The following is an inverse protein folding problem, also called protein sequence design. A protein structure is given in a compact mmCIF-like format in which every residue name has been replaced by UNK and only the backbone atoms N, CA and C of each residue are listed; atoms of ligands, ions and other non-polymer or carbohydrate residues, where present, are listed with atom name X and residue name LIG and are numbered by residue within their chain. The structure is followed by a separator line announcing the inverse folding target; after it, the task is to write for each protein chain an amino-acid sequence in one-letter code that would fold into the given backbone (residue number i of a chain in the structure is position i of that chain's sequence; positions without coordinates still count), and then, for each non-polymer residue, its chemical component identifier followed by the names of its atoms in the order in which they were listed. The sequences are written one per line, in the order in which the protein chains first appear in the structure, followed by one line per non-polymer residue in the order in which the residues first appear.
data_IF_238930231503
#
_entry.id   IF_238930231503
#
_cell.length_a   1.000
_cell.length_b   1.000
_cell.length_c   1.000
_cell.angle_alpha   90.00
_cell.angle_beta   90.00
_cell.angle_gamma   90.00
#
_symmetry.space_group_name_H-M   'P 1'
#
loop_
_entity.id
_entity.type
_entity.pdbx_description
1 polymer ?
#
# COMPACT_ATOMS: atom_id res chain seq x y z
N UNK A 1 -52.57 5.24 11.13
CA UNK A 1 -51.14 5.94 11.73
C UNK A 1 -50.16 5.46 10.06
N UNK A 2 -49.69 6.01 9.30
CA UNK A 2 -48.96 6.09 7.79
C UNK A 2 -47.39 4.93 7.98
N UNK A 3 -47.88 3.45 7.66
CA UNK A 3 -45.74 3.11 7.73
C UNK A 3 -46.05 3.23 5.76
N UNK A 4 -44.90 4.53 5.98
CA UNK A 4 -44.22 4.49 4.78
C UNK A 4 -42.70 4.39 4.67
N UNK A 5 -42.09 3.92 4.15
CA UNK A 5 -40.83 3.63 3.33
C UNK A 5 -40.14 2.87 4.44
N UNK A 6 -39.77 1.86 4.06
CA UNK A 6 -38.77 1.02 4.74
C UNK A 6 -38.26 -0.03 3.19
N UNK A 7 -37.35 0.84 1.92
CA UNK A 7 -36.38 0.54 0.95
C UNK A 7 -34.89 0.93 1.30
N UNK A 8 -34.75 -0.07 2.03
CA UNK A 8 -33.14 -0.13 2.08
C UNK A 8 -33.04 -2.16 1.96
N UNK A 9 -33.08 -2.21 0.53
CA UNK A 9 -32.59 -3.93 0.59
C UNK A 9 -31.30 -3.58 0.85
N UNK A 10 -30.11 -3.97 1.80
CA UNK A 10 -29.10 -4.63 2.45
C UNK A 10 -28.27 -5.64 0.96
N UNK A 11 -28.21 -5.36 -0.16
CA UNK A 11 -27.25 -7.18 -0.79
C UNK A 11 -26.47 -7.29 0.33
N UNK A 12 -26.15 -7.62 1.60
CA UNK A 12 -25.61 -8.47 2.05
C UNK A 12 -24.64 -9.65 1.41
N UNK A 13 -23.53 -9.25 0.42
CA UNK A 13 -22.95 -10.37 -0.18
C UNK A 13 -21.29 -10.82 0.65
N UNK A 14 -21.89 -12.24 1.79
CA UNK A 14 -20.56 -12.37 2.33
C UNK A 14 -19.55 -13.67 1.56
N UNK A 15 -18.50 -12.48 1.02
CA UNK A 15 -17.77 -13.81 1.09
C UNK A 15 -16.95 -14.20 1.54
N UNK A 16 -16.79 -15.60 1.63
CA UNK A 16 -15.93 -16.42 2.74
C UNK A 16 -14.77 -16.54 1.97
N UNK A 17 -13.66 -16.25 1.88
CA UNK A 17 -12.61 -16.73 1.25
C UNK A 17 -11.51 -17.63 1.32
N UNK A 18 -11.89 -19.23 0.57
CA UNK A 18 -11.03 -19.84 0.68
C UNK A 18 -10.81 -20.06 -1.26
N UNK A 19 -9.17 -19.83 -1.18
CA UNK A 19 -8.71 -20.23 -2.33
C UNK A 19 -8.92 -20.25 -3.95
N UNK A 20 -10.01 -19.68 -4.43
CA UNK A 20 -10.28 -19.40 -5.63
C UNK A 20 -10.23 -18.06 -5.73
N UNK A 21 -10.22 -17.54 -7.04
CA UNK A 21 -9.69 -16.32 -7.53
C UNK A 21 -11.70 -16.07 -7.67
N UNK A 22 -12.09 -15.32 -6.41
CA UNK A 22 -13.63 -15.07 -6.94
C UNK A 22 -13.40 -14.38 -8.48
N UNK A 23 -14.34 -14.71 -9.12
CA UNK A 23 -14.91 -14.41 -10.15
C UNK A 23 -15.93 -13.38 -9.20
N UNK A 24 -15.84 -12.08 -9.61
CA UNK A 24 -16.62 -11.05 -9.58
C UNK A 24 -17.38 -11.43 -9.96
N UNK A 25 -18.81 -11.25 -9.76
CA UNK A 25 -20.06 -11.41 -10.25
C UNK A 25 -20.45 -10.25 -11.14
N UNK A 26 -20.29 -9.81 -12.23
CA UNK A 26 -20.31 -8.60 -12.99
C UNK A 26 -21.91 -8.06 -12.65
N UNK A 27 -21.99 -7.36 -11.52
CA UNK A 27 -23.34 -7.10 -11.60
C UNK A 27 -23.45 -5.67 -12.37
N UNK A 28 -23.54 -5.76 -13.64
CA UNK A 28 -23.87 -4.34 -14.81
C UNK A 28 -25.57 -4.11 -13.87
N UNK A 29 -25.62 -3.67 -12.67
CA UNK A 29 -26.45 -3.01 -12.84
C UNK A 29 -26.34 -1.21 -13.20
N UNK A 30 -27.19 -0.86 -14.05
CA UNK A 30 -27.12 0.89 -14.80
C UNK A 30 -26.58 1.38 -13.31
N UNK A 31 -25.80 2.16 -13.63
CA UNK A 31 -25.36 2.72 -12.55
C UNK A 31 -26.24 4.30 -12.65
N UNK A 32 -26.70 4.78 -11.30
CA UNK A 32 -27.02 5.87 -11.63
C UNK A 32 -26.34 7.38 -11.62
N UNK A 33 -27.06 8.05 -12.12
CA UNK A 33 -25.94 9.29 -12.51
C UNK A 33 -25.44 10.02 -11.29
N UNK A 34 -25.64 9.67 -9.96
CA UNK A 34 -25.03 10.42 -8.98
C UNK A 34 -23.80 9.19 -8.77
N UNK A 35 -23.72 7.72 -8.94
CA UNK A 35 -22.70 7.16 -8.60
C UNK A 35 -21.53 6.85 -9.69
N UNK A 36 -22.06 8.10 -10.61
CA UNK A 36 -21.06 7.79 -11.65
C UNK A 36 -20.05 9.00 -11.48
N UNK A 37 -20.84 10.23 -11.05
CA UNK A 37 -20.06 11.56 -10.38
C UNK A 37 -19.32 10.99 -9.23
N UNK A 38 -19.70 10.03 -8.63
CA UNK A 38 -19.33 10.15 -6.96
C UNK A 38 -17.52 8.93 -7.20
N UNK A 39 -18.20 8.37 -8.56
CA UNK A 39 -16.83 6.97 -8.22
C UNK A 39 -15.82 7.80 -9.43
N UNK A 40 -16.01 8.84 -10.30
CA UNK A 40 -15.36 9.96 -10.74
C UNK A 40 -14.85 10.70 -9.67
N UNK A 41 -15.36 11.29 -8.67
CA UNK A 41 -14.66 12.21 -7.95
C UNK A 41 -13.37 11.14 -6.92
N UNK A 42 -14.17 9.69 -6.51
CA UNK A 42 -13.15 9.16 -6.09
C UNK A 42 -11.62 8.61 -7.40
N UNK A 43 -12.35 8.44 -8.48
CA UNK A 43 -10.97 8.32 -9.21
C UNK A 43 -9.73 9.36 -9.33
N UNK A 44 -10.51 10.33 -9.35
CA UNK A 44 -9.60 11.72 -9.82
C UNK A 44 -8.69 12.26 -8.35
N UNK A 45 -9.43 11.70 -7.06
CA UNK A 45 -8.48 11.54 -5.60
C UNK A 45 -7.60 10.98 -5.79
N UNK A 46 -7.80 9.50 -6.37
CA UNK A 46 -6.61 8.24 -6.49
C UNK A 46 -5.60 8.91 -7.39
N UNK A 47 -6.13 9.38 -8.65
CA UNK A 47 -4.82 9.72 -9.44
C UNK A 47 -3.93 10.83 -8.96
N UNK A 48 -4.66 12.13 -8.13
CA UNK A 48 -4.18 12.69 -7.34
C UNK A 48 -3.25 12.46 -6.31
N UNK A 49 -3.27 11.28 -5.39
CA UNK A 49 -2.36 10.66 -4.60
C UNK A 49 -1.48 9.88 -5.07
N UNK A 50 -1.44 9.57 -5.80
CA UNK A 50 -0.95 8.39 -7.01
C UNK A 50 0.02 9.38 -7.70
N UNK A 51 0.13 10.37 -7.88
CA UNK A 51 0.32 10.81 -9.30
C UNK A 51 0.72 9.92 -10.52
N UNK A 52 -0.51 9.40 -10.85
CA UNK A 52 -0.54 8.05 -11.99
C UNK A 52 -1.39 8.90 -13.12
N UNK A 53 -0.77 10.36 -13.79
CA UNK A 53 -0.83 11.53 -14.78
C UNK A 53 -0.91 11.17 -15.83
N UNK A 54 0.35 10.70 -15.76
CA UNK A 54 1.50 10.92 -16.98
C UNK A 54 1.53 9.55 -17.92
N UNK A 55 0.39 8.93 -17.33
CA UNK A 55 -0.38 7.69 -18.40
C UNK A 55 -1.61 7.96 -18.30
N UNK A 56 -2.45 9.07 -18.36
CA UNK A 56 -4.03 9.49 -18.21
C UNK A 56 -4.36 8.58 -20.10
N UNK A 57 -3.57 9.13 -21.10
CA UNK A 57 -4.33 8.85 -22.37
C UNK A 57 -3.45 7.08 -22.75
N UNK A 58 -2.78 6.77 -21.88
CA UNK A 58 -2.77 5.42 -22.32
C UNK A 58 -2.84 4.26 -20.88
N UNK A 59 -3.59 5.00 -19.98
CA UNK A 59 -4.32 3.82 -18.78
C UNK A 59 -5.74 4.24 -18.88
N UNK A 60 -6.42 3.46 -20.11
CA UNK A 60 -7.83 3.29 -20.34
C UNK A 60 -8.69 3.43 -18.96
N UNK A 61 -8.25 4.21 -17.83
CA UNK A 61 -9.18 3.81 -16.37
C UNK A 61 -10.33 4.63 -16.72
N UNK A 62 -11.46 4.09 -16.24
CA UNK A 62 -12.63 4.76 -16.16
C UNK A 62 -13.56 4.30 -14.91
N UNK A 63 -14.93 5.09 -14.81
CA UNK A 63 -15.34 4.71 -13.41
C UNK A 63 -16.20 3.34 -13.71
N UNK A 64 -16.36 2.14 -14.57
CA UNK A 64 -16.30 1.18 -14.74
C UNK A 64 -15.10 0.42 -13.15
N UNK A 65 -13.90 1.05 -13.48
CA UNK A 65 -12.65 0.49 -12.65
C UNK A 65 -12.74 0.97 -10.99
N UNK A 66 -13.62 1.72 -10.88
CA UNK A 66 -13.88 1.79 -9.33
C UNK A 66 -14.97 1.17 -8.69
N UNK A 67 -14.51 0.17 -7.71
CA UNK A 67 -15.20 -0.65 -6.70
C UNK A 67 -15.74 -0.27 -5.59
N UNK A 68 -17.01 -0.45 -5.36
CA UNK A 68 -16.95 -0.23 -3.95
C UNK A 68 -17.20 -1.86 -3.04
N UNK A 69 -16.21 -1.99 -2.43
CA UNK A 69 -15.98 -3.64 -2.24
C UNK A 69 -15.37 -3.38 -0.42
N UNK A 70 -15.91 -4.36 0.50
CA UNK A 70 -15.86 -5.12 1.84
C UNK A 70 -14.19 -5.10 1.70
N UNK A 71 -13.20 -4.54 2.79
CA UNK A 71 -11.94 -4.43 2.53
C UNK A 71 -11.55 -5.28 4.05
N UNK A 72 -10.84 -6.33 4.34
CA UNK A 72 -9.99 -6.43 5.57
C UNK A 72 -8.39 -6.64 5.27
N UNK A 73 -7.97 -5.84 5.76
CA UNK A 73 -6.19 -5.93 6.43
C UNK A 73 -6.22 -6.44 7.37
N UNK A 74 -4.95 -7.26 7.67
CA UNK A 74 -4.38 -7.61 8.76
C UNK A 74 -2.97 -7.79 8.54
N UNK A 75 -2.46 -7.60 7.86
CA UNK A 75 -0.92 -7.15 7.72
C UNK A 75 -0.38 -6.13 7.58
N UNK A 76 -1.17 -4.99 6.88
CA UNK A 76 -0.61 -3.91 7.39
C UNK A 76 -0.87 -3.32 8.79
N UNK A 77 0.20 -2.72 9.18
CA UNK A 77 0.50 -2.28 11.19
C UNK A 77 -0.35 -0.96 11.00
N UNK A 78 -0.71 -0.22 12.46
CA UNK A 78 -1.72 0.53 12.92
C UNK A 78 -2.90 0.63 11.43
N UNK A 79 -3.08 -0.14 10.52
CA UNK A 79 -4.63 0.11 10.11
C UNK A 79 -5.39 -0.91 10.72
N UNK A 80 -5.09 -2.19 11.86
CA UNK A 80 -5.67 -2.88 12.66
C UNK A 80 -7.02 -2.44 13.10
N UNK A 81 -6.37 -1.09 13.69
CA UNK A 81 -7.27 -0.88 14.69
C UNK A 81 -8.58 0.01 13.81
N UNK A 82 -8.26 0.04 12.02
CA UNK A 82 -8.73 0.73 11.20
C UNK A 82 -10.11 0.27 11.00
N UNK A 83 -10.31 -1.01 11.46
CA UNK A 83 -11.23 -1.85 11.70
C UNK A 83 -11.16 -3.52 10.48
N UNK A 84 -11.48 -4.60 10.78
CA UNK A 84 -11.65 -6.02 9.50
C UNK A 84 -13.21 -5.29 8.89
N UNK A 85 -13.40 -5.61 7.73
CA UNK A 85 -14.58 -5.39 7.37
C UNK A 85 -14.90 -4.01 6.51
N UNK A 86 -14.48 -3.09 6.60
CA UNK A 86 -14.85 -2.09 6.14
C UNK A 86 -15.00 -1.65 4.39
N UNK A 87 -16.57 -0.80 4.17
CA UNK A 87 -16.50 -0.31 2.87
C UNK A 87 -15.92 0.31 1.95
N UNK A 88 -14.64 0.38 1.30
CA UNK A 88 -13.41 1.04 0.51
C UNK A 88 -13.90 0.83 -0.78
N UNK A 89 -13.47 2.09 -1.50
CA UNK A 89 -13.26 2.57 -2.50
C UNK A 89 -12.02 1.76 -3.15
N UNK A 90 -12.40 0.37 -3.98
CA UNK A 90 -11.02 -0.17 -4.56
C UNK A 90 -11.32 0.76 -6.28
N UNK A 91 -9.84 0.73 -6.86
CA UNK A 91 -9.42 1.18 -7.82
C UNK A 91 -8.28 0.20 -8.50
N UNK A 92 -8.66 -0.26 -9.65
CA UNK A 92 -7.23 -0.91 -10.62
C UNK A 92 -6.76 0.22 -11.37
N UNK A 93 -5.62 0.48 -11.57
CA UNK A 93 -4.96 1.05 -12.56
C UNK A 93 -4.10 -0.09 -12.72
N UNK A 94 -4.27 0.23 -14.35
CA UNK A 94 -3.15 -1.47 -15.08
C UNK A 94 -1.90 -0.80 -15.77
N UNK A 95 -1.22 -1.24 -16.57
CA UNK A 95 0.08 -0.73 -16.90
C UNK A 95 0.55 0.40 -16.54
N UNK A 96 1.08 0.62 -15.26
CA UNK A 96 1.10 1.94 -14.90
C UNK A 96 2.93 1.26 -14.69
N UNK A 97 3.60 2.65 -15.23
CA UNK A 97 5.10 2.72 -15.45
C UNK A 97 5.65 3.56 -14.17
N UNK A 98 6.56 3.69 -13.10
CA UNK A 98 7.18 4.01 -12.24
C UNK A 98 8.54 4.66 -12.74
N UNK A 99 8.67 4.59 -14.10
CA UNK A 99 9.52 5.18 -14.45
C UNK A 99 10.46 6.66 -13.88
N UNK A 100 11.73 6.64 -13.56
CA UNK A 100 12.62 7.51 -13.49
C UNK A 100 13.27 7.91 -14.69
N UNK A 101 13.62 9.03 -15.11
CA UNK A 101 14.00 9.65 -16.52
C UNK A 101 15.88 9.14 -16.15
N UNK A 102 15.83 9.03 -14.96
CA UNK A 102 17.15 8.77 -14.71
C UNK A 102 17.72 7.22 -14.22
N UNK A 103 18.81 6.64 -14.62
CA UNK A 103 19.34 5.15 -14.34
C UNK A 103 18.62 4.22 -14.53
N UNK A 104 17.26 4.04 -15.27
CA UNK A 104 16.92 2.62 -16.03
C UNK A 104 17.61 2.01 -16.85
N UNK A 105 17.84 0.57 -16.59
CA UNK A 105 18.12 -0.32 -17.91
C UNK A 105 17.33 -0.14 -18.91
N UNK A 106 17.95 0.47 -20.38
CA UNK A 106 16.95 0.72 -21.57
C UNK A 106 16.28 -0.50 -21.75
N UNK A 107 16.38 -1.75 -21.63
CA UNK A 107 16.05 -2.92 -22.43
C UNK A 107 14.82 -3.58 -21.56
N UNK A 108 14.20 -2.97 -19.91
CA UNK A 108 13.04 -3.25 -18.85
C UNK A 108 12.03 -2.82 -19.32
N UNK A 109 10.65 -3.03 -19.69
CA UNK A 109 9.35 -2.61 -19.04
C UNK A 109 8.82 -2.94 -17.74
N UNK A 110 8.85 -2.00 -17.30
CA UNK A 110 8.34 -1.70 -15.57
C UNK A 110 7.03 -1.67 -15.52
N UNK A 111 5.80 -1.82 -16.76
CA UNK A 111 4.44 -2.06 -16.24
C UNK A 111 3.81 -2.86 -15.49
N UNK A 112 3.56 -2.17 -14.37
CA UNK A 112 2.65 -2.60 -13.40
C UNK A 112 1.20 -2.54 -13.07
N UNK A 113 0.44 -3.18 -12.43
CA UNK A 113 -0.66 -3.14 -11.85
C UNK A 113 -0.62 -2.56 -10.49
N UNK A 114 -1.60 -1.91 -10.21
CA UNK A 114 -1.93 -1.31 -8.70
C UNK A 114 -3.14 -0.85 -8.41
N UNK A 115 -3.19 -1.74 -7.54
CA UNK A 115 -4.92 -1.91 -6.42
C UNK A 115 -4.72 -0.30 -4.93
N UNK A 116 -5.55 0.64 -5.57
CA UNK A 116 -5.73 1.88 -4.78
C UNK A 116 -6.98 1.61 -4.12
N UNK A 117 -6.65 1.77 -2.38
CA UNK A 117 -7.81 1.67 -1.78
C UNK A 117 -8.09 2.85 -0.56
N UNK A 118 -9.10 3.20 -0.69
CA UNK A 118 -9.48 4.71 -0.52
C UNK A 118 -10.85 3.71 0.96
N UNK A 119 -10.88 4.80 1.85
CA UNK A 119 -11.87 4.43 2.66
C UNK A 119 -13.48 5.12 2.55
N UNK A 120 -14.44 4.68 1.80
CA UNK A 120 -15.52 5.33 1.66
C UNK A 120 -16.47 6.10 2.35
N UNK A 121 -15.78 6.42 3.55
CA UNK A 121 -17.06 7.15 4.80
C UNK A 121 -15.81 8.04 4.75
N UNK A 122 -14.19 8.39 5.20
CA UNK A 122 -13.54 9.44 4.88
C UNK A 122 -12.89 9.93 4.08
N UNK A 123 -13.00 8.85 2.81
CA UNK A 123 -12.16 9.49 1.28
C UNK A 123 -10.55 9.31 1.83
N UNK A 124 -9.72 9.24 3.29
CA UNK A 124 -8.43 8.65 3.54
C UNK A 124 -8.25 7.59 2.53
N UNK A 125 -6.85 7.82 2.19
CA UNK A 125 -6.06 6.53 1.61
C UNK A 125 -5.78 5.63 2.10
N UNK A 126 -6.13 4.27 2.27
CA UNK A 126 -5.53 2.83 3.18
C UNK A 126 -4.37 2.18 2.61
N UNK A 127 -4.35 1.99 1.86
CA UNK A 127 -2.90 1.67 1.23
C UNK A 127 -3.09 1.72 -0.43
N UNK A 128 -2.05 1.75 -1.00
CA UNK A 128 -1.72 1.22 -2.37
C UNK A 128 -0.98 0.03 -2.54
N UNK A 129 -1.12 -0.63 -3.55
CA UNK A 129 -0.89 -2.20 -3.43
C UNK A 129 -0.22 -2.45 -5.14
N UNK A 130 1.19 -3.25 -5.43
CA UNK A 130 1.54 -3.67 -6.47
C UNK A 130 2.05 -4.54 -6.36
N UNK A 131 1.15 -5.61 -6.62
CA UNK A 131 1.30 -7.32 -6.54
C UNK A 131 2.11 -7.97 -7.71
N UNK A 132 3.25 -8.83 -7.15
CA UNK A 132 4.02 -9.54 -8.48
C UNK A 132 2.91 -10.83 -8.88
N UNK A 133 2.83 -10.39 -10.78
CA UNK A 133 1.78 -11.35 -11.00
C UNK A 133 2.05 -13.17 -11.40
N UNK A 134 3.56 -13.34 -11.13
CA UNK A 134 4.07 -14.47 -11.21
C UNK A 134 4.03 -15.42 -9.96
N UNK A 135 3.07 -15.87 -8.71
CA UNK A 135 3.10 -16.85 -8.25
C UNK A 135 4.19 -17.44 -7.77
N UNK A 136 5.33 -16.76 -7.50
CA UNK A 136 6.58 -17.10 -6.55
C UNK A 136 6.08 -17.07 -5.39
N UNK A 137 6.05 -18.08 -4.86
CA UNK A 137 5.66 -17.89 -3.18
C UNK A 137 6.59 -16.75 -2.68
N UNK A 138 5.61 -16.00 -1.30
CA UNK A 138 6.31 -15.19 -1.08
C UNK A 138 8.13 -15.81 -0.11
N UNK A 139 8.61 -15.40 -0.51
CA UNK A 139 10.03 -15.66 0.26
C UNK A 139 10.13 -15.41 1.68
N UNK A 140 9.06 -14.81 2.22
CA UNK A 140 9.51 -14.40 3.81
C UNK A 140 7.69 -14.31 4.25
N UNK A 141 7.10 -14.89 5.17
CA UNK A 141 5.69 -14.86 6.09
C UNK A 141 5.49 -13.66 6.08
N UNK A 142 4.58 -12.51 5.51
CA UNK A 142 4.00 -11.86 5.93
C UNK A 142 3.37 -11.90 8.03
N UNK A 143 4.49 -10.77 8.03
CA UNK A 143 3.98 -10.23 9.11
C UNK A 143 3.20 -9.32 9.81
N UNK A 144 2.28 -10.02 10.57
CA UNK A 144 0.97 -9.34 10.72
C UNK A 144 1.18 -8.12 11.52
N UNK A 145 0.13 -7.52 11.19
CA UNK A 145 0.19 -5.71 11.59
C UNK A 145 0.66 -5.45 13.22
N UNK A 146 0.51 -6.31 14.15
CA UNK A 146 0.35 -6.04 15.49
C UNK A 146 2.00 -6.09 15.81
N UNK A 147 2.41 -7.52 14.90
CA UNK A 147 3.91 -7.30 15.30
C UNK A 147 4.75 -6.26 14.62
N UNK A 148 4.33 -5.93 13.72
CA UNK A 148 4.91 -4.85 12.72
C UNK A 148 4.67 -3.78 13.37
N UNK A 149 3.61 -3.47 14.20
CA UNK A 149 3.73 -2.00 15.23
C UNK A 149 4.54 -2.46 16.01
N UNK A 150 4.54 -3.70 16.72
CA UNK A 150 5.30 -3.35 18.12
C UNK A 150 6.66 -2.89 17.49
N UNK A 151 7.69 -3.73 16.38
CA UNK A 151 8.86 -3.28 16.19
C UNK A 151 8.91 -2.13 15.39
N UNK A 152 8.38 -1.11 15.40
CA UNK A 152 8.11 0.28 14.95
C UNK A 152 7.82 1.20 16.34
N UNK A 153 7.05 0.67 17.10
CA UNK A 153 7.13 1.25 18.55
C UNK A 153 8.71 0.99 18.99
N UNK A 154 8.80 -0.24 19.48
CA UNK A 154 9.94 0.00 19.48
C UNK A 154 11.17 0.65 19.35
N UNK A 155 11.82 1.58 18.04
CA UNK A 155 12.11 2.51 17.74
C UNK A 155 11.52 3.96 18.28
N UNK A 156 10.83 4.05 18.71
CA UNK A 156 10.36 5.33 19.18
C UNK A 156 9.26 6.00 17.79
N UNK A 157 9.28 4.80 16.67
CA UNK A 157 8.41 5.63 15.46
C UNK A 157 7.13 5.39 16.33
N UNK A 158 5.86 6.04 15.53
CA UNK A 158 4.55 5.76 15.68
C UNK A 158 3.98 6.61 14.47
N UNK A 159 3.15 5.61 13.99
CA UNK A 159 1.90 6.09 13.30
C UNK A 159 0.37 6.60 14.13
N UNK A 160 0.28 8.02 14.18
CA UNK A 160 -0.74 8.38 14.81
C UNK A 160 -1.78 8.87 14.09
N UNK A 161 -2.36 8.72 13.10
CA UNK A 161 -3.59 8.93 11.99
C UNK A 161 -3.54 8.63 10.53
N UNK A 162 -4.59 9.15 9.44
CA UNK A 162 -4.57 9.04 8.34
C UNK A 162 -4.62 10.76 8.15
N UNK A 163 -3.80 11.36 6.88
CA UNK A 163 -3.57 12.76 6.68
C UNK A 163 -4.93 13.06 5.91
N UNK A 164 -5.20 14.58 6.42
CA UNK A 164 -6.68 15.04 5.69
C UNK A 164 -6.14 15.48 4.82
N UNK A 165 -4.71 16.21 4.56
CA UNK A 165 -4.79 17.13 3.41
C UNK A 165 -4.18 16.41 2.03
N UNK A 166 -4.17 16.33 0.85
CA UNK A 166 -3.34 15.66 0.10
C UNK A 166 -2.40 15.84 -0.02
N UNK A 167 -1.46 15.36 -0.18
CA UNK A 167 0.02 15.38 -0.06
C UNK A 167 0.56 16.56 -1.50
N UNK A 168 1.47 17.04 -0.90
CA UNK A 168 1.96 18.01 -2.30
C UNK A 168 2.74 17.04 -3.16
N UNK A 169 3.50 15.75 -2.79
CA UNK A 169 4.47 14.80 -3.46
C UNK A 169 3.19 13.70 -3.78
N UNK A 170 3.34 13.08 -4.93
CA UNK A 170 2.88 11.66 -5.21
C UNK A 170 3.18 10.76 -4.85
N UNK A 171 2.82 9.49 -4.35
CA UNK A 171 2.92 8.51 -4.40
C UNK A 171 4.37 8.03 -5.35
N UNK A 172 3.98 8.83 -6.47
CA UNK A 172 5.25 7.89 -7.75
C UNK A 172 6.11 8.77 -7.23
N UNK A 173 6.39 10.01 -6.89
CA UNK A 173 7.38 11.12 -6.74
C UNK A 173 8.55 10.26 -5.92
N UNK A 174 7.38 10.13 -4.30
CA UNK A 174 7.87 9.62 -3.47
C UNK A 174 8.48 7.95 -3.47
N UNK A 175 7.86 7.41 -4.08
CA UNK A 175 8.29 5.87 -4.44
C UNK A 175 9.94 6.23 -5.31
N UNK A 176 9.94 7.24 -6.33
CA UNK A 176 11.18 7.73 -7.02
C UNK A 176 12.09 8.08 -5.87
N UNK A 177 12.34 8.67 -4.80
CA UNK A 177 12.83 9.39 -4.47
C UNK A 177 14.05 8.11 -3.53
N UNK A 178 14.85 8.76 -3.72
CA UNK A 178 16.23 8.10 -2.94
C UNK A 178 16.32 6.31 -3.17
N UNK A 179 17.19 5.60 -2.99
CA UNK A 179 16.55 4.06 -3.01
C UNK A 179 16.39 3.19 -1.86
N UNK A 180 15.86 2.27 -2.15
CA UNK A 180 15.75 1.37 -3.12
C UNK A 180 15.23 1.83 -4.65
N UNK A 181 15.04 1.51 -5.68
CA UNK A 181 14.06 1.94 -6.63
C UNK A 181 12.93 1.06 -6.97
N UNK A 182 11.50 1.75 -7.46
CA UNK A 182 10.23 0.71 -6.97
C UNK A 182 10.16 -0.23 -8.31
N UNK A 183 11.39 -0.01 -9.25
CA UNK A 183 11.46 -1.35 -10.45
C UNK A 183 12.12 -2.30 -10.43
N UNK A 184 12.80 -2.61 -8.99
CA UNK A 184 13.76 -3.56 -8.90
C UNK A 184 12.78 -4.40 -8.11
N UNK A 185 11.46 -3.78 -6.86
CA UNK A 185 11.17 -4.48 -6.48
C UNK A 185 10.16 -5.17 -7.50
N UNK A 186 9.56 -7.01 -6.07
CA UNK A 186 8.66 -7.63 -6.34
C UNK A 186 7.31 -7.02 -6.17
N UNK A 187 7.18 -6.33 -5.14
CA UNK A 187 5.82 -5.98 -4.85
C UNK A 187 6.19 -4.66 -4.34
N UNK A 188 5.36 -3.71 -4.20
CA UNK A 188 5.04 -2.45 -3.56
C UNK A 188 3.99 -1.99 -2.63
N UNK A 189 4.50 -1.78 -1.25
CA UNK A 189 2.65 -1.15 -0.63
C UNK A 189 3.40 0.31 -0.41
N UNK A 190 2.26 1.30 -0.69
CA UNK A 190 2.29 2.45 -0.07
C UNK A 190 1.28 2.83 1.06
N UNK A 191 1.23 3.51 1.79
CA UNK A 191 0.81 4.27 2.98
C UNK A 191 1.05 5.57 3.23
N UNK A 192 -0.31 6.69 3.13
CA UNK A 192 -0.01 7.68 3.60
C UNK A 192 -0.57 7.93 4.88
N UNK A 193 0.15 8.44 5.73
CA UNK A 193 0.07 7.84 7.32
C UNK A 193 0.96 9.91 8.17
N UNK A 194 0.20 10.19 9.18
CA UNK A 194 0.54 10.48 10.06
C UNK A 194 2.00 10.20 10.77
N UNK A 195 3.34 10.44 11.09
CA UNK A 195 4.27 10.49 11.84
C UNK A 195 4.86 10.77 12.27
N UNK A 196 5.59 10.23 13.33
CA UNK A 196 6.52 10.91 14.40
C UNK A 196 7.69 9.71 15.00
N UNK A 197 8.75 10.21 15.09
CA UNK A 197 9.58 9.39 16.11
C UNK A 197 9.76 9.88 17.59
N UNK A 198 9.01 10.89 18.01
CA UNK A 198 8.80 11.32 19.30
C UNK A 198 10.05 12.75 19.92
N UNK A 199 10.39 12.66 18.35
CA UNK A 199 11.60 13.87 18.35
C UNK A 199 10.96 15.26 17.74
N UNK A 200 9.91 14.54 16.96
CA UNK A 200 9.77 15.90 15.90
C UNK A 200 8.39 15.40 15.79
N UNK A 201 7.92 16.93 15.76
CA UNK A 201 6.10 16.92 15.58
C UNK A 201 5.48 15.99 14.68
N UNK A 202 4.55 15.70 14.70
CA UNK A 202 4.08 14.46 14.13
C UNK A 202 3.09 15.39 12.14
N UNK A 203 3.67 14.79 11.43
CA UNK A 203 3.53 15.11 9.74
C UNK A 203 3.41 13.91 9.07
N UNK A 204 2.60 14.41 7.63
CA UNK A 204 2.11 13.14 6.99
C UNK A 204 3.85 12.66 6.26
N UNK A 205 3.84 11.72 5.93
CA UNK A 205 4.63 11.14 5.18
C UNK A 205 4.17 10.02 4.77
N UNK A 206 4.91 9.97 3.36
CA UNK A 206 4.89 8.32 2.57
C UNK A 206 5.52 7.02 3.00
N UNK A 207 4.91 6.04 3.93
CA UNK A 207 5.32 4.87 3.75
C UNK A 207 5.44 3.88 2.60
N UNK A 208 6.54 3.79 2.11
CA UNK A 208 6.74 3.01 0.81
C UNK A 208 7.83 1.70 1.23
N UNK A 209 7.03 0.54 1.27
CA UNK A 209 7.71 -0.76 1.46
C UNK A 209 7.42 -1.32 0.24
N UNK A 210 8.79 -2.19 0.01
CA UNK A 210 9.03 -2.82 -0.80
C UNK A 210 9.28 -3.97 -0.78
N UNK A 211 9.48 -5.29 -1.32
CA UNK A 211 9.71 -6.28 -1.49
C UNK A 211 10.13 -7.27 -2.32
N UNK A 212 11.06 -7.64 -2.80
CA UNK A 212 11.73 -8.51 -3.83
C UNK A 212 13.19 -8.78 -4.21
N UNK A 213 13.86 -7.46 -4.06
CA UNK A 213 15.57 -6.88 -4.16
C UNK A 213 16.32 -7.55 -3.05
N UNK A 214 17.07 -8.07 -2.86
CA UNK A 214 18.23 -8.36 -1.80
C UNK A 214 18.35 -6.42 -1.74
N UNK A 215 18.14 -6.16 -1.08
CA UNK A 215 19.08 -4.97 -0.99
C UNK A 215 20.07 -4.67 0.18
N UNK A 216 21.39 -3.88 -0.78
CA UNK A 216 22.89 -4.13 -0.10
C UNK A 216 22.48 -3.24 1.32
N UNK A 217 22.48 -4.03 2.23
CA UNK A 217 21.84 -3.77 3.59
C UNK A 217 23.23 -2.16 3.94
N UNK A 218 23.41 -0.91 3.92
CA UNK A 218 23.69 0.22 4.14
C UNK A 218 23.74 0.05 5.52
N UNK A 219 25.18 -0.42 6.10
CA UNK A 219 25.79 -0.35 7.64
C UNK A 219 26.46 -1.86 7.88
N UNK A 220 27.16 -1.79 9.31
CA UNK A 220 28.22 -2.47 9.61
C UNK A 220 27.32 -3.77 10.05
N UNK A 221 25.92 -3.57 10.18
CA UNK A 221 25.18 -5.01 10.55
C UNK A 221 24.53 -5.79 9.51
N UNK A 222 24.84 -5.65 7.96
CA UNK A 222 24.84 -6.21 7.00
C UNK A 222 24.66 -8.18 7.42
N UNK A 223 26.38 -8.48 7.64
CA UNK A 223 26.25 -10.05 7.73
C UNK A 223 26.03 -10.23 8.78
N UNK A 224 25.24 -9.81 9.40
CA UNK A 224 24.06 -10.41 10.90
C UNK A 224 22.67 -10.32 10.93
N UNK A 225 22.22 -9.96 9.07
CA UNK A 225 20.87 -10.15 8.66
C UNK A 225 20.69 -11.15 7.92
N UNK A 226 20.02 -12.38 7.90
CA UNK A 226 19.87 -13.03 7.58
C UNK A 226 19.40 -12.56 5.90
N UNK A 227 19.89 -13.30 5.31
CA UNK A 227 19.50 -12.78 3.56
C UNK A 227 17.92 -12.74 3.63
N UNK A 228 16.93 -13.46 3.86
CA UNK A 228 15.67 -13.27 3.68
C UNK A 228 14.86 -12.19 4.24
N UNK A 229 15.73 -11.59 5.59
CA UNK A 229 15.26 -10.43 6.26
C UNK A 229 16.16 -9.19 5.17
N UNK A 230 16.70 -9.39 4.23
CA UNK A 230 17.33 -8.43 3.19
C UNK A 230 16.56 -8.06 2.10
N UNK A 231 15.46 -8.76 1.91
CA UNK A 231 14.62 -8.55 0.84
C UNK A 231 13.46 -7.81 0.83
N UNK A 232 12.97 -7.53 1.92
CA UNK A 232 12.17 -6.16 2.32
C UNK A 232 13.15 -4.94 2.73
N UNK A 233 12.58 -4.01 2.39
CA UNK A 233 12.87 -2.67 2.56
C UNK A 233 11.71 -1.34 2.87
N UNK A 234 11.68 -0.11 3.46
CA UNK A 234 11.02 0.65 4.17
C UNK A 234 11.32 1.84 4.06
N UNK A 235 10.85 2.33 3.38
CA UNK A 235 11.48 4.10 3.31
C UNK A 235 10.45 4.93 3.36
N UNK A 236 10.68 6.09 4.32
CA UNK A 236 10.22 7.26 4.92
C UNK A 236 10.02 8.49 4.36
N UNK A 237 8.95 8.90 3.16
CA UNK A 237 9.14 10.50 2.47
C UNK A 237 8.25 11.30 3.32
N UNK A 238 8.59 12.41 3.14
CA UNK A 238 8.34 13.56 3.96
C UNK A 238 7.15 13.59 2.59
N UNK A 239 5.55 14.16 2.96
CA UNK A 239 4.91 13.89 1.56
C UNK A 239 4.32 15.34 1.08
N UNK A 240 5.17 16.49 1.95
CA UNK A 240 5.61 17.46 1.35
C UNK A 240 6.51 18.06 0.75
N UNK A 241 7.84 17.59 1.10
CA UNK A 241 9.16 18.03 0.22
C UNK A 241 9.93 16.61 -0.48
N UNK A 242 9.09 15.93 0.17
CA UNK A 242 9.94 14.83 -0.89
C UNK A 242 11.22 14.30 -0.44
N UNK A 243 11.80 14.58 1.05
CA UNK A 243 13.15 14.61 1.52
C UNK A 243 13.22 12.57 2.12
N UNK A 244 13.45 11.74 1.68
CA UNK A 244 13.74 10.82 2.40
C UNK A 244 14.25 10.93 3.54
N UNK A 245 13.73 10.80 5.07
CA UNK A 245 13.68 10.34 6.12
C UNK A 245 15.07 9.21 6.55
N UNK A 246 14.67 8.13 6.15
CA UNK A 246 15.48 7.22 6.35
C UNK A 246 14.95 6.16 5.53
N UNK A 247 15.26 5.03 5.29
CA UNK A 247 15.74 3.36 4.50
C UNK A 247 15.94 2.80 5.34
N UNK A 248 14.85 1.41 5.57
CA UNK A 248 15.35 0.59 6.65
C UNK A 248 14.62 -0.96 6.31
N UNK A 249 15.51 -1.84 6.86
CA UNK A 249 14.75 -3.19 6.18
C UNK A 249 13.92 -3.36 7.21
N UNK A 250 13.00 -2.55 8.37
CA UNK A 250 12.33 -2.63 9.50
C UNK A 250 10.61 -2.40 8.83
N UNK A 251 9.55 -3.30 9.78
CA UNK A 251 9.98 -4.35 10.43
C UNK A 251 10.47 -5.87 9.81
N UNK A 252 10.63 -6.18 10.43
CA UNK A 252 11.53 -8.09 10.30
C UNK A 252 10.97 -8.89 10.50
N UNK A 253 11.02 -9.67 10.00
CA UNK A 253 10.23 -11.38 10.65
C UNK A 253 11.10 -11.84 11.77
N UNK A 254 10.40 -12.45 12.30
CA UNK A 254 11.20 -12.71 13.79
C UNK A 254 12.01 -14.07 13.14
N UNK A 255 13.54 -14.11 14.24
CA UNK A 255 13.98 -14.84 13.79
C UNK A 255 14.12 -16.60 14.46
N UNK A 256 14.53 -17.33 13.29
CA UNK A 256 14.25 -18.58 13.47
C UNK A 256 15.03 -19.58 14.66
N UNK A 257 14.70 -20.48 15.00
CA UNK A 257 15.47 -20.86 16.73
C UNK A 257 16.90 -21.40 15.87
N UNK A 258 17.22 -21.63 14.65
CA UNK A 258 17.95 -21.52 14.02
C UNK A 258 19.13 -20.34 13.62
N UNK A 259 18.60 -19.16 13.26
CA UNK A 259 19.56 -17.77 12.67
C UNK A 259 19.86 -17.77 14.52
N UNK A 260 18.48 -17.70 15.61
CA UNK A 260 19.19 -17.11 16.77
C UNK A 260 20.19 -17.95 17.41
N UNK A 261 20.20 -19.10 17.36
CA UNK A 261 21.56 -19.94 17.18
C UNK A 261 22.84 -19.80 16.78
N UNK A 262 22.52 -19.29 15.74
CA UNK A 262 23.81 -18.98 14.64
C UNK A 262 24.53 -17.35 15.60
N UNK A 263 23.38 -16.73 15.42
CA UNK A 263 23.83 -15.04 15.74
C UNK A 263 24.41 -14.42 16.74
N UNK A 264 23.51 -15.89 18.24
CA UNK A 264 23.75 -15.28 19.19
C UNK A 264 24.35 -16.27 20.17
N UNK A 265 24.80 -17.20 19.29
CA UNK A 265 26.06 -18.27 19.93
C UNK A 265 25.67 -18.76 20.96
N UNK A 266 24.19 -19.14 21.16
CA UNK A 266 23.65 -20.34 22.33
C UNK A 266 22.71 -21.30 21.66
#
# INVERSE_FOLDING_TARGET
MKLRNLKFLIFLIVILVAGKQAKATDINQDLNANEVVERNAILDKAISLTGFYANRDECKISAEDVQLVLHEDSTTPFLGEFGTKRAVWHIAFHNINLNSKEGRPADQKFDRDFDVYIDSASGHLLKIICNYDNGSPEECPILLAEDAEKQINSRGEKYVGLPEVIPEISFTDAALAGPPKPWIAKEILGQYVIYTDGRCEPRPVWIISMCGPIVPVIGGSAEWIPDYQRNRCRKVVDAKYGNVFFVTNTPKVPLTPEDRKRILGK
#
